data_IF_063588197538
#
_entry.id   IF_063588197538
#
_cell.length_a   1.000
_cell.length_b   1.000
_cell.length_c   1.000
_cell.angle_alpha   90.00
_cell.angle_beta   90.00
_cell.angle_gamma   90.00
#
_symmetry.space_group_name_H-M   'P 1'
#
loop_
_entity.id
_entity.type
_entity.pdbx_description
1 polymer ?
#
# COMPACT_ATOMS: atom_id res chain seq x y z
N UNK A 1 5.36 7.93 27.32
CA UNK A 1 5.52 7.12 25.94
C UNK A 1 6.24 8.82 24.90
N UNK A 2 7.33 8.77 24.59
CA UNK A 2 7.39 9.66 23.76
C UNK A 2 7.22 9.37 22.39
N UNK A 3 6.39 10.60 21.69
CA UNK A 3 5.84 10.08 20.39
C UNK A 3 7.35 10.14 19.41
N UNK A 4 7.43 9.21 18.31
CA UNK A 4 8.27 9.32 17.23
C UNK A 4 8.71 10.49 16.82
N UNK A 5 9.50 10.98 16.74
CA UNK A 5 9.98 12.02 15.78
C UNK A 5 9.82 11.31 13.89
N UNK A 6 9.20 12.93 13.50
CA UNK A 6 8.04 12.53 12.88
C UNK A 6 9.48 12.26 11.24
N UNK A 7 10.72 12.25 11.41
CA UNK A 7 12.21 11.99 10.24
C UNK A 7 11.66 10.07 10.78
N UNK A 8 12.01 10.27 11.93
CA UNK A 8 11.95 8.63 12.59
C UNK A 8 10.93 7.62 12.14
N UNK A 9 9.74 7.99 12.25
CA UNK A 9 8.56 7.66 11.57
C UNK A 9 8.60 7.54 9.94
N UNK A 10 8.76 8.33 9.11
CA UNK A 10 9.60 8.48 8.08
C UNK A 10 10.34 7.13 7.44
N UNK A 11 11.40 7.39 8.12
CA UNK A 11 12.21 6.25 7.75
C UNK A 11 12.39 4.84 8.40
N UNK A 12 11.26 4.70 9.17
CA UNK A 12 10.90 3.11 10.06
C UNK A 12 9.89 2.95 9.10
N UNK A 13 9.23 3.54 8.12
CA UNK A 13 8.14 3.36 7.30
C UNK A 13 8.93 2.94 6.24
N UNK A 14 9.97 4.02 5.44
CA UNK A 14 10.92 3.16 4.35
C UNK A 14 10.92 1.66 4.56
N UNK A 15 11.89 1.71 5.76
CA UNK A 15 12.56 0.13 6.30
C UNK A 15 11.06 -0.87 6.25
N UNK A 16 10.59 -0.64 7.09
CA UNK A 16 8.76 -1.60 6.91
C UNK A 16 8.60 -2.22 5.11
N UNK A 17 8.61 -0.68 4.29
CA UNK A 17 7.83 -1.22 2.54
C UNK A 17 9.37 -1.76 2.22
N UNK A 18 10.06 -1.76 2.14
CA UNK A 18 11.80 -2.37 2.03
C UNK A 18 11.08 -4.05 2.37
N UNK A 19 11.11 -4.18 3.89
CA UNK A 19 11.50 -5.13 4.38
C UNK A 19 9.84 -6.23 3.53
N UNK A 20 8.86 -5.31 3.44
CA UNK A 20 7.55 -6.20 3.32
C UNK A 20 7.75 -6.71 1.86
N UNK A 21 8.56 -5.81 0.68
CA UNK A 21 8.46 -6.36 -0.49
C UNK A 21 9.31 -7.28 -1.16
N UNK A 22 10.34 -7.31 -0.48
CA UNK A 22 11.77 -8.05 -0.36
C UNK A 22 10.75 -9.26 0.21
N UNK A 23 10.33 -9.60 1.25
CA UNK A 23 9.40 -11.12 1.89
C UNK A 23 8.53 -11.20 0.82
N UNK A 24 7.34 -10.57 0.26
CA UNK A 24 6.41 -10.86 -0.40
C UNK A 24 7.08 -11.44 -1.99
N UNK A 25 8.40 -10.59 -2.76
CA UNK A 25 9.07 -11.54 -3.69
C UNK A 25 9.76 -13.04 -3.22
N UNK A 26 10.13 -12.74 -2.02
CA UNK A 26 11.26 -14.25 -1.46
C UNK A 26 10.25 -15.34 -1.57
N UNK A 27 8.94 -15.17 -0.58
CA UNK A 27 7.51 -16.15 -0.64
C UNK A 27 6.74 -16.34 -1.10
N UNK A 28 6.17 -15.42 -1.92
CA UNK A 28 5.29 -15.49 -2.57
C UNK A 28 4.82 -15.71 -4.34
N UNK A 29 6.34 -15.43 -4.62
CA UNK A 29 6.91 -15.54 -6.10
C UNK A 29 5.86 -14.40 -6.91
N UNK A 30 6.30 -13.22 -6.36
CA UNK A 30 5.56 -12.09 -7.17
C UNK A 30 5.99 -11.06 -7.77
N UNK A 31 5.82 -11.11 -8.91
CA UNK A 31 6.41 -10.35 -10.11
C UNK A 31 6.56 -8.71 -10.06
N UNK A 32 5.34 -8.16 -9.24
CA UNK A 32 5.58 -6.83 -9.40
C UNK A 32 5.11 -6.15 -8.02
N UNK A 33 5.60 -5.49 -7.67
CA UNK A 33 5.48 -4.98 -6.02
C UNK A 33 5.05 -4.01 -6.02
N UNK A 34 3.61 -3.29 -6.46
CA UNK A 34 3.24 -1.99 -6.00
C UNK A 34 2.81 -1.41 -4.60
N UNK A 35 3.45 -0.14 -4.05
CA UNK A 35 2.90 0.28 -2.39
C UNK A 35 1.93 2.17 -2.63
N UNK A 36 0.97 2.06 -1.38
CA UNK A 36 0.46 3.02 -1.67
C UNK A 36 0.85 3.60 -0.19
N UNK A 37 1.85 4.35 -0.57
CA UNK A 37 2.39 5.45 1.41
C UNK A 37 1.10 5.83 2.21
N UNK A 38 0.62 6.30 1.10
CA UNK A 38 -0.52 6.94 1.93
C UNK A 38 -1.68 6.47 1.54
N UNK A 39 -1.73 5.26 1.68
CA UNK A 39 -3.41 4.62 1.41
C UNK A 39 -4.11 5.10 2.53
N UNK A 40 -5.40 5.51 2.71
CA UNK A 40 -6.39 6.23 3.30
C UNK A 40 -7.70 5.84 2.89
N UNK A 41 -8.71 5.36 3.78
CA UNK A 41 -9.99 4.48 3.27
C UNK A 41 -10.99 5.65 3.09
N UNK A 42 -10.86 6.91 3.74
CA UNK A 42 -11.84 7.63 3.11
C UNK A 42 -11.27 8.30 1.79
N UNK A 43 -9.88 8.10 1.01
CA UNK A 43 -9.42 8.60 -0.26
C UNK A 43 -10.11 7.51 -1.15
N UNK A 44 -10.83 8.16 -2.07
CA UNK A 44 -10.97 7.03 -3.30
C UNK A 44 -9.86 6.38 -4.20
N UNK A 45 -9.97 5.80 -4.24
CA UNK A 45 -8.83 4.33 -5.01
C UNK A 45 -8.23 4.83 -6.37
N UNK A 46 -8.87 5.76 -6.78
CA UNK A 46 -8.27 6.61 -8.33
C UNK A 46 -7.62 8.11 -7.87
N UNK A 47 -7.63 8.34 -6.32
CA UNK A 47 -6.61 9.74 -5.78
C UNK A 47 -5.87 9.55 -5.34
N UNK A 48 -5.52 7.90 -4.61
CA UNK A 48 -4.66 7.36 -4.12
C UNK A 48 -3.29 7.98 -4.36
N UNK A 49 -2.37 8.46 -3.54
CA UNK A 49 -0.54 8.63 -4.17
C UNK A 49 -1.09 9.51 -5.05
N UNK A 50 -1.40 10.95 -4.96
CA UNK A 50 -1.87 11.84 -5.69
C UNK A 50 -1.76 12.78 -4.66
N UNK A 51 -0.48 14.15 -5.06
CA UNK A 51 0.05 14.02 -5.32
C UNK A 51 1.20 12.46 -5.33
N UNK A 52 2.33 12.20 -6.44
CA UNK A 52 3.19 11.28 -5.78
C UNK A 52 4.05 11.59 -4.80
N UNK A 53 3.52 10.25 -3.33
CA UNK A 53 4.02 10.57 -3.04
C UNK A 53 5.80 10.29 -2.40
N UNK A 54 6.14 11.76 -1.63
CA UNK A 54 7.60 11.86 -2.24
C UNK A 54 8.79 10.85 -0.92
N UNK A 55 7.96 9.72 -0.74
CA UNK A 55 8.74 8.49 0.01
C UNK A 55 8.95 7.72 -1.00
N UNK A 56 8.82 7.76 -2.11
CA UNK A 56 8.57 6.98 -2.87
C UNK A 56 10.12 7.06 -4.00
N UNK A 57 10.54 8.59 -3.73
CA UNK A 57 12.05 8.70 -4.13
C UNK A 57 12.96 7.67 -3.25
N UNK A 58 12.65 7.09 -2.23
CA UNK A 58 13.89 6.54 -1.72
C UNK A 58 13.16 4.77 -1.13
N UNK A 59 12.46 4.59 -1.49
CA UNK A 59 11.53 3.22 -2.10
C UNK A 59 12.19 2.91 -2.82
N UNK A 60 13.00 1.18 -2.54
CA UNK A 60 13.41 0.29 -3.46
C UNK A 60 12.91 -0.80 -3.61
N UNK A 61 13.28 -1.63 -4.78
CA UNK A 61 12.57 -2.90 -4.98
C UNK A 61 11.16 -2.76 -4.89
N UNK A 62 10.12 -1.64 -5.91
CA UNK A 62 8.70 -1.20 -5.95
C UNK A 62 8.73 -1.29 -7.09
N UNK A 63 7.78 -1.34 -7.72
CA UNK A 63 7.37 -1.24 -9.35
C UNK A 63 6.59 -0.21 -9.31
N UNK A 64 5.99 0.65 -8.25
CA UNK A 64 5.31 1.63 -8.64
C UNK A 64 4.28 2.07 -7.72
N UNK A 65 3.12 2.85 -7.80
CA UNK A 65 2.33 3.08 -6.57
C UNK A 65 1.02 2.45 -6.89
N UNK A 66 0.19 3.06 -6.44
CA UNK A 66 -1.42 2.56 -6.78
C UNK A 66 -2.19 3.30 -7.77
N UNK A 67 -1.70 4.05 -8.22
CA UNK A 67 -1.58 5.02 -9.79
C UNK A 67 -1.34 4.22 -10.42
N UNK A 68 0.23 3.94 -10.48
CA UNK A 68 0.91 2.90 -11.65
C UNK A 68 -0.23 1.34 -12.17
N UNK A 69 -0.76 0.92 -11.02
CA UNK A 69 -1.65 -0.32 -10.55
C UNK A 69 -2.64 0.08 -11.85
N UNK A 70 -3.46 0.93 -10.97
CA UNK A 70 -4.48 1.72 -12.16
C UNK A 70 -4.37 1.75 -13.26
N UNK A 71 -3.35 2.69 -13.60
CA UNK A 71 -2.76 2.77 -15.46
C UNK A 71 -2.74 1.36 -15.89
N UNK A 72 -2.15 0.37 -15.46
CA UNK A 72 -1.81 -0.81 -16.09
C UNK A 72 -3.24 -1.41 -16.01
N UNK A 73 -3.99 -1.79 -15.20
CA UNK A 73 -5.53 -2.40 -15.02
C UNK A 73 -6.32 -1.46 -16.39
N UNK A 74 -6.32 0.07 -16.22
CA UNK A 74 -7.37 0.29 -17.51
C UNK A 74 -6.47 0.20 -19.09
N UNK A 75 -5.39 0.24 -19.21
CA UNK A 75 -4.59 0.20 -20.50
C UNK A 75 -4.89 -1.98 -20.76
N UNK A 76 -4.60 -2.36 -20.01
CA UNK A 76 -4.64 -3.55 -20.36
C UNK A 76 -6.46 -4.18 -20.24
N UNK A 77 -7.43 -3.81 -19.30
CA UNK A 77 -9.04 -3.95 -19.84
C UNK A 77 -9.29 -3.18 -20.71
N UNK A 78 -9.01 -2.31 -21.60
CA UNK A 78 -9.18 -1.75 -22.78
C UNK A 78 -8.79 -2.93 -24.03
N UNK A 79 -7.36 -3.03 -23.86
CA UNK A 79 -6.46 -3.59 -24.77
C UNK A 79 -6.62 -5.52 -24.96
N UNK A 80 -7.20 -6.04 -24.03
CA UNK A 80 -6.79 -7.28 -24.09
C UNK A 80 -7.61 -8.61 -23.82
N UNK A 81 -8.69 -7.89 -23.23
CA UNK A 81 -9.83 -8.61 -22.87
C UNK A 81 -10.04 -9.83 -21.84
N UNK A 82 -8.82 -10.44 -21.55
CA UNK A 82 -8.67 -11.61 -20.80
C UNK A 82 -7.51 -11.21 -19.92
N UNK A 83 -8.02 -11.38 -18.36
CA UNK A 83 -7.04 -11.35 -17.37
C UNK A 83 -7.19 -12.60 -16.07
N UNK A 84 -5.88 -12.81 -16.12
CA UNK A 84 -6.03 -13.45 -15.33
C UNK A 84 -4.53 -13.28 -14.31
N UNK A 85 -4.60 -12.09 -13.15
CA UNK A 85 -4.16 -12.06 -12.03
C UNK A 85 -4.70 -11.88 -10.98
N UNK A 86 -3.33 -12.63 -9.72
CA UNK A 86 -3.78 -12.75 -8.35
C UNK A 86 -3.45 -11.13 -7.59
N UNK A 87 -3.95 -10.36 -7.36
CA UNK A 87 -3.79 -9.34 -6.88
C UNK A 87 -3.98 -9.56 -5.30
N UNK A 88 -2.96 -9.24 -4.96
CA UNK A 88 -2.83 -9.13 -3.14
C UNK A 88 -3.00 -7.90 -2.79
N UNK A 89 -4.01 -7.32 -2.45
CA UNK A 89 -3.93 -6.26 -1.24
C UNK A 89 -3.61 -6.03 0.05
N UNK A 90 -2.57 -5.66 0.52
CA UNK A 90 -2.17 -5.41 1.86
C UNK A 90 -2.31 -4.28 2.08
N UNK A 91 -3.57 -3.20 2.47
CA UNK A 91 -3.66 -2.15 3.17
C UNK A 91 -3.36 -2.14 4.83
N UNK A 92 -2.88 -0.91 4.91
CA UNK A 92 -2.41 -1.15 6.55
C UNK A 92 -3.72 -0.45 7.20
N UNK A 93 -4.71 -1.35 7.78
CA UNK A 93 -5.44 -1.26 8.19
C UNK A 93 -4.68 -0.94 9.75
N UNK A 94 -5.05 0.68 10.03
CA UNK A 94 -4.54 1.03 11.55
C UNK A 94 -5.30 0.26 12.26
N UNK A 95 -5.12 -0.85 13.04
CA UNK A 95 -5.51 -1.39 14.30
C UNK A 95 -5.82 -0.34 15.19
N UNK A 96 -7.04 0.31 15.68
CA UNK A 96 -7.04 1.42 16.39
C UNK A 96 -6.45 0.92 17.73
N UNK A 97 -5.82 1.90 18.53
CA UNK A 97 -5.58 1.50 19.95
C UNK A 97 -6.26 2.09 20.69
N UNK A 98 -7.76 2.59 20.31
CA UNK A 98 -8.53 3.06 21.11
C UNK A 98 -9.58 1.70 20.81
N UNK A 99 -9.92 1.09 22.45
CA UNK A 99 -10.17 0.01 22.41
C UNK A 99 -11.90 0.07 21.77
N UNK A 100 -12.62 1.20 21.91
CA UNK A 100 -14.13 1.36 21.36
C UNK A 100 -14.49 1.47 19.82
N UNK A 101 -13.28 2.21 19.00
CA UNK A 101 -13.10 1.83 17.64
C UNK A 101 -12.58 0.13 17.27
N UNK A 102 -11.78 -0.48 18.13
CA UNK A 102 -11.60 -1.58 17.68
C UNK A 102 -13.45 -2.55 17.86
N UNK A 103 -13.99 -2.76 19.10
CA UNK A 103 -15.59 -2.72 19.34
C UNK A 103 -16.53 -2.50 18.23
N UNK A 104 -16.46 -1.28 17.23
CA UNK A 104 -17.18 -1.55 16.31
C UNK A 104 -16.57 -2.06 15.72
N UNK A 105 -15.71 -1.76 15.18
CA UNK A 105 -15.14 -2.59 14.04
C UNK A 105 -15.79 -4.26 14.36
N UNK A 106 -15.46 -4.74 15.35
CA UNK A 106 -15.91 -6.48 15.29
C UNK A 106 -17.39 -6.54 15.30
N UNK A 107 -17.93 -5.16 15.71
CA UNK A 107 -19.33 -5.70 15.98
C UNK A 107 -20.20 -5.49 14.56
N UNK A 108 -19.43 -4.80 13.48
CA UNK A 108 -19.96 -4.03 12.55
C UNK A 108 -19.66 -5.37 10.62
N UNK A 109 -19.40 -6.98 11.42
CA UNK A 109 -19.17 -7.80 10.70
C UNK A 109 -20.43 -8.29 10.94
#
# INVERSE_FOLDING_TARGET
>A
MTRPCAREAEDNCICLLHLMAQRLRERLHIEKVFISPQSNSKIALTERDMPRPTIMNKVTGVDGTMQDVLWILLNMFVVNQRFVWSFLNIDYAGLSTDEEDIKEFLWSV
#
